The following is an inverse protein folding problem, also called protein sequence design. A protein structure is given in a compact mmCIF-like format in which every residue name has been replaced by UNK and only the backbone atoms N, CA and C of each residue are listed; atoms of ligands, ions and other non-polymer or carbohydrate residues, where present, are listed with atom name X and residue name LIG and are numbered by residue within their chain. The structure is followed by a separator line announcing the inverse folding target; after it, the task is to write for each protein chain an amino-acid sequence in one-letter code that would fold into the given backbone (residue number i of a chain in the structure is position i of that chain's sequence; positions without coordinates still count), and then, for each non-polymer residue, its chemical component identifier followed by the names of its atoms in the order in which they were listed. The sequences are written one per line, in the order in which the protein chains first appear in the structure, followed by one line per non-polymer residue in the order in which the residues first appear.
data_IF_269337613594
#
_entry.id   IF_269337613594
#
_cell.length_a   1.000
_cell.length_b   1.000
_cell.length_c   1.000
_cell.angle_alpha   90.00
_cell.angle_beta   90.00
_cell.angle_gamma   90.00
#
_symmetry.space_group_name_H-M   'P 1'
#
loop_
_entity.id
_entity.type
_entity.pdbx_description
1 polymer ?
#
# COMPACT_ATOMS: atom_id res chain seq x y z
N UNK A 1 -11.49 2.26 -5.89
CA UNK A 1 -11.49 0.68 -4.85
C UNK A 1 -10.91 1.50 -3.96
N UNK A 2 -10.66 1.35 -2.49
CA UNK A 2 -9.84 2.17 -1.61
C UNK A 2 -9.85 0.46 -0.78
N UNK A 3 -8.28 0.31 -0.29
CA UNK A 3 -7.44 -0.54 0.01
C UNK A 3 -6.80 0.15 0.77
N UNK A 4 -6.82 -1.03 2.00
CA UNK A 4 -6.25 -0.34 3.43
C UNK A 4 -4.59 -1.65 3.53
N UNK A 5 -3.75 -1.26 4.29
CA UNK A 5 -2.27 -1.74 4.33
C UNK A 5 -2.22 -2.18 5.76
N UNK A 6 -2.71 -2.64 6.46
CA UNK A 6 -2.69 -3.38 7.68
C UNK A 6 -0.86 -3.11 8.28
N UNK A 7 -0.76 -2.33 9.20
CA UNK A 7 0.49 -2.75 9.60
C UNK A 7 1.58 -2.03 8.43
N UNK A 8 0.95 -0.63 7.63
CA UNK A 8 1.47 -0.18 7.28
C UNK A 8 3.01 0.63 8.01
N UNK A 9 2.82 0.86 9.31
CA UNK A 9 4.17 1.59 10.02
C UNK A 9 5.45 0.31 10.23
N UNK A 10 5.18 -0.77 10.07
CA UNK A 10 6.34 -1.89 9.89
C UNK A 10 6.91 -1.74 8.85
N UNK A 11 8.01 -2.40 8.81
CA UNK A 11 9.42 -2.74 8.20
C UNK A 11 8.83 -3.43 6.64
N UNK A 12 7.50 -4.64 6.92
CA UNK A 12 6.62 -5.47 5.54
C UNK A 12 5.76 -4.28 5.07
N UNK A 13 4.96 -3.48 5.82
CA UNK A 13 3.80 -2.39 5.36
C UNK A 13 4.80 -1.23 4.62
N UNK A 14 5.36 -0.89 4.93
CA UNK A 14 6.45 -0.16 3.80
C UNK A 14 6.65 -0.43 2.33
N UNK A 15 7.31 -1.81 2.50
CA UNK A 15 7.45 -2.26 1.33
C UNK A 15 6.05 -2.87 0.59
N UNK A 16 5.21 -3.12 1.40
CA UNK A 16 3.80 -2.96 0.53
C UNK A 16 3.24 -2.08 -0.32
N UNK A 17 3.44 -0.90 0.55
CA UNK A 17 3.35 0.60 0.11
C UNK A 17 3.93 0.65 -1.29
N UNK A 18 5.52 0.91 -1.21
CA UNK A 18 6.16 0.54 -2.34
C UNK A 18 6.11 -0.56 -3.37
N UNK A 19 5.65 -1.59 -3.47
CA UNK A 19 5.46 -2.43 -4.38
C UNK A 19 4.21 -1.99 -5.01
N UNK A 20 3.21 -1.32 -4.31
CA UNK A 20 1.90 -0.65 -5.12
C UNK A 20 2.29 0.14 -5.82
N UNK A 21 3.26 1.32 -5.44
CA UNK A 21 3.33 2.17 -6.14
C UNK A 21 3.99 2.04 -7.61
N UNK A 22 5.21 1.02 -7.54
CA UNK A 22 6.21 0.54 -8.71
C UNK A 22 5.48 -0.52 -9.67
N UNK A 23 3.91 -0.90 -9.36
CA UNK A 23 3.21 -1.62 -10.05
C UNK A 23 2.28 -1.07 -10.32
N UNK A 24 2.22 0.08 -10.55
CA UNK A 24 0.78 1.02 -10.51
C UNK A 24 -0.80 0.48 -10.21
N UNK A 25 -0.13 0.05 -8.82
CA UNK A 25 -1.68 -0.75 -8.49
C UNK A 25 -3.01 -0.18 -8.85
N UNK A 26 -4.05 -0.77 -9.32
CA UNK A 26 -5.51 0.02 -9.67
C UNK A 26 -6.06 0.04 -7.78
N UNK A 27 -5.46 1.10 -7.24
CA UNK A 27 -6.00 1.51 -6.22
C UNK A 27 -6.56 3.20 -6.49
N UNK A 28 -8.03 3.52 -6.13
CA UNK A 28 -8.06 4.93 -5.77
C UNK A 28 -7.94 5.58 -4.83
N UNK A 29 -7.52 4.70 -3.72
CA UNK A 29 -6.99 5.71 -2.38
C UNK A 29 -6.11 4.38 -1.62
N UNK A 30 -5.01 4.54 -0.93
CA UNK A 30 -4.25 2.82 -0.14
C UNK A 30 -4.44 3.77 1.25
N UNK A 31 -5.45 3.89 2.35
CA UNK A 31 -5.22 3.99 3.54
C UNK A 31 -4.58 3.19 4.62
N UNK A 32 -3.57 3.90 5.50
CA UNK A 32 -2.77 3.12 6.18
C UNK A 32 -3.23 2.68 7.86
#
# INVERSE_FOLDING_TARGET
MRVAVAGATGAVGREMLRILEERNFPAEEVVL
#
